data_IF_531696779893
#
_entry.id   IF_531696779893
#
_cell.length_a   1.000
_cell.length_b   1.000
_cell.length_c   1.000
_cell.angle_alpha   90.00
_cell.angle_beta   90.00
_cell.angle_gamma   90.00
#
_symmetry.space_group_name_H-M   'P 1'
#
loop_
_entity.id
_entity.type
_entity.pdbx_description
1 polymer ?
#
# COMPACT_ATOMS: atom_id res chain seq x y z
N UNK A 1 -13.18 -14.12 -6.12
CA UNK A 1 -12.18 -13.66 -6.17
C UNK A 1 -11.65 -12.14 -5.68
N UNK A 2 -12.05 -11.38 -6.45
CA UNK A 2 -11.84 -9.81 -6.24
C UNK A 2 -11.42 -9.56 -4.61
N UNK A 3 -12.58 -10.02 -3.96
CA UNK A 3 -12.95 -9.37 -2.61
C UNK A 3 -12.02 -10.09 -1.81
N UNK A 4 -11.18 -11.21 -2.13
CA UNK A 4 -9.86 -11.80 -1.39
C UNK A 4 -8.43 -11.18 -1.49
N UNK A 5 -8.41 -11.19 -2.77
CA UNK A 5 -7.49 -10.64 -3.28
C UNK A 5 -7.47 -8.45 -2.84
N UNK A 6 -8.54 -7.96 -2.49
CA UNK A 6 -8.92 -6.65 -1.99
C UNK A 6 -8.37 -6.78 -0.37
N UNK A 7 -9.01 -7.81 0.15
CA UNK A 7 -8.56 -7.57 1.70
C UNK A 7 -6.99 -8.22 2.32
N UNK A 8 -6.50 -8.64 0.82
CA UNK A 8 -4.93 -9.21 1.63
C UNK A 8 -4.12 -8.33 1.45
N UNK A 9 -4.47 -7.09 0.38
CA UNK A 9 -3.70 -6.47 -0.08
C UNK A 9 -3.94 -5.26 1.18
N UNK A 10 -5.32 -4.76 1.00
CA UNK A 10 -5.92 -3.85 2.31
C UNK A 10 -5.13 -4.42 3.89
N UNK A 11 -5.39 -5.29 4.12
CA UNK A 11 -4.70 -5.80 5.81
C UNK A 11 -3.56 -5.77 5.74
N UNK A 12 -2.61 -5.61 5.04
CA UNK A 12 -1.12 -5.53 4.99
C UNK A 12 -1.03 -3.78 4.95
N UNK A 13 -1.52 -3.20 3.80
CA UNK A 13 -1.56 -1.55 4.03
C UNK A 13 -1.83 -1.22 5.57
N UNK A 14 -3.16 -1.54 6.02
CA UNK A 14 -3.78 -1.30 7.41
C UNK A 14 -3.02 -1.99 8.70
N UNK A 15 -1.98 -2.72 8.17
CA UNK A 15 -1.06 -2.90 8.91
C UNK A 15 0.26 -2.27 9.37
N UNK A 16 0.14 -1.75 8.06
CA UNK A 16 1.54 -0.87 7.79
C UNK A 16 0.86 0.68 8.38
N UNK A 17 -0.01 1.07 8.14
CA UNK A 17 -0.36 2.62 8.68
C UNK A 17 -0.47 2.26 10.32
N UNK A 18 -1.04 1.01 10.64
CA UNK A 18 -1.48 1.18 12.56
C UNK A 18 0.05 1.35 13.07
N UNK A 19 1.11 -0.08 12.81
CA UNK A 19 2.12 -0.06 13.20
C UNK A 19 3.41 1.35 13.35
N UNK A 20 2.51 2.18 12.13
CA UNK A 20 3.29 3.67 11.46
C UNK A 20 2.38 4.68 12.70
N UNK A 21 1.34 4.48 12.67
CA UNK A 21 0.99 5.39 14.13
C UNK A 21 1.07 5.41 15.27
N UNK A 22 1.46 3.93 15.55
CA UNK A 22 1.84 3.56 16.86
C UNK A 22 2.65 4.45 17.40
N UNK A 23 4.17 4.64 16.19
CA UNK A 23 5.41 4.96 16.63
C UNK A 23 5.56 7.17 16.35
N UNK A 24 3.99 7.35 15.82
CA UNK A 24 4.07 8.35 15.68
C UNK A 24 3.37 9.40 16.79
N UNK A 25 2.54 8.40 17.72
CA UNK A 25 1.79 8.92 18.76
C UNK A 25 2.49 9.46 19.71
N UNK A 26 3.56 8.90 20.14
CA UNK A 26 4.60 9.52 21.34
C UNK A 26 3.99 8.91 22.62
N UNK A 27 3.19 8.26 22.22
CA UNK A 27 1.81 7.57 23.86
C UNK A 27 2.34 6.41 24.27
N UNK A 28 2.88 5.79 25.12
CA UNK A 28 2.64 4.09 25.46
C UNK A 28 2.00 2.81 25.48
N UNK A 29 0.39 3.77 25.36
CA UNK A 29 -0.52 3.18 25.56
C UNK A 29 -1.01 3.28 24.27
N UNK A 30 -1.13 3.98 23.23
CA UNK A 30 -1.56 3.84 22.01
C UNK A 30 -0.62 3.36 20.91
N UNK A 31 0.85 3.02 21.40
CA UNK A 31 1.59 2.03 20.42
C UNK A 31 1.56 0.87 21.13
N UNK A 32 1.01 0.25 22.09
CA UNK A 32 0.82 -1.09 22.53
C UNK A 32 -0.71 -1.50 21.82
N UNK A 33 -1.73 -0.67 21.87
CA UNK A 33 -2.44 -1.11 21.17
C UNK A 33 -2.76 -0.97 20.16
N UNK A 34 -2.12 -0.31 19.04
CA UNK A 34 -1.73 -0.32 17.43
C UNK A 34 -0.68 -1.39 17.73
N UNK A 35 0.43 -2.11 18.08
CA UNK A 35 1.14 -3.03 17.71
C UNK A 35 -0.06 -3.92 18.00
N UNK A 36 -0.79 -4.20 18.53
CA UNK A 36 -1.60 -5.81 19.02
C UNK A 36 -2.76 -5.26 17.63
N UNK A 37 -3.08 -4.41 16.98
CA UNK A 37 -4.36 -4.36 15.92
C UNK A 37 -3.27 -4.64 14.51
N UNK A 38 -2.18 -4.45 14.28
CA UNK A 38 -1.30 -4.69 13.69
C UNK A 38 -0.51 -6.15 13.36
N UNK A 39 -0.72 -6.85 14.65
CA UNK A 39 -0.30 -8.17 14.98
C UNK A 39 -2.21 -8.63 13.88
N UNK A 40 -3.04 -8.35 14.64
CA UNK A 40 -4.47 -8.96 13.54
C UNK A 40 -4.26 -9.32 13.11
N UNK A 41 -4.06 -7.84 11.93
CA UNK A 41 -4.16 -7.32 10.43
C UNK A 41 -2.50 -8.32 9.51
N UNK A 42 -1.75 -8.37 10.61
CA UNK A 42 -1.03 -9.35 9.82
C UNK A 42 -1.44 -11.16 9.30
N UNK A 43 -2.65 -11.26 10.64
CA UNK A 43 -2.86 -12.57 11.02
C UNK A 43 -3.67 -12.96 9.18
N UNK A 44 -4.93 -12.00 9.46
CA UNK A 44 -5.96 -11.84 8.50
C UNK A 44 -5.05 -11.60 7.17
N UNK A 45 -3.75 -10.88 6.91
CA UNK A 45 -3.12 -10.71 5.63
C UNK A 45 -2.62 -12.15 5.34
N UNK A 46 -2.06 -12.93 6.23
CA UNK A 46 -1.45 -14.58 6.06
C UNK A 46 -2.52 -15.49 5.29
N UNK A 47 -3.86 -15.13 6.09
CA UNK A 47 -4.90 -15.48 5.82
C UNK A 47 -5.13 -16.02 4.51
N UNK A 48 -5.53 -14.39 3.68
CA UNK A 48 -6.23 -13.96 2.74
C UNK A 48 -4.79 -14.27 1.73
N UNK A 49 -4.13 -13.93 1.67
CA UNK A 49 -2.97 -14.37 0.60
C UNK A 49 -2.06 -15.87 0.64
N UNK A 50 -2.79 -16.94 1.38
CA UNK A 50 -2.73 -18.23 1.47
C UNK A 50 -3.65 -18.78 0.26
N UNK A 51 -5.16 -17.74 0.76
CA UNK A 51 -6.26 -18.45 -0.20
C UNK A 51 -5.62 -17.93 -1.83
N UNK A 52 -5.58 -16.71 -1.37
CA UNK A 52 -5.13 -16.30 -3.05
C UNK A 52 -3.92 -16.99 -3.60
N UNK A 53 -2.78 -17.96 -2.97
CA UNK A 53 -2.00 -18.60 -3.13
C UNK A 53 -2.42 -19.87 -3.66
N UNK A 54 -3.60 -20.69 -3.02
CA UNK A 54 -4.14 -21.28 -3.09
C UNK A 54 -5.08 -21.80 -5.03
N UNK A 55 -5.09 -20.46 -4.92
CA UNK A 55 -6.39 -20.40 -6.01
C UNK A 55 -5.75 -19.61 -7.33
N UNK A 56 -4.30 -19.39 -7.35
CA UNK A 56 -3.44 -19.22 -8.06
C UNK A 56 -3.13 -20.96 -8.49
N UNK A 57 -3.07 -21.79 -7.92
CA UNK A 57 -2.59 -22.68 -8.35
C UNK A 57 -3.49 -23.78 -8.86
N UNK A 58 -5.12 -23.58 -8.26
CA UNK A 58 -6.36 -24.18 -9.21
C UNK A 58 -6.57 -23.41 -10.37
N UNK A 59 -6.60 -22.31 -10.84
CA UNK A 59 -7.31 -21.09 -11.30
C UNK A 59 -6.55 -20.15 -11.65
N UNK A 60 -5.11 -20.32 -12.14
CA UNK A 60 -4.07 -19.22 -12.28
C UNK A 60 -4.26 -17.66 -13.01
N UNK A 61 -5.41 -18.05 -14.57
CA UNK A 61 -5.56 -16.82 -15.63
C UNK A 61 -6.52 -15.77 -14.34
N UNK A 62 -7.44 -16.57 -14.20
CA UNK A 62 -8.49 -15.94 -13.34
C UNK A 62 -8.21 -15.55 -11.99
N UNK A 63 -7.28 -16.06 -11.16
CA UNK A 63 -6.98 -15.55 -9.87
C UNK A 63 -6.09 -14.18 -10.13
N UNK A 64 -5.39 -14.54 -11.43
CA UNK A 64 -4.20 -13.31 -12.09
C UNK A 64 -4.80 -11.75 -12.50
N UNK A 65 -6.25 -12.79 -13.19
CA UNK A 65 -6.89 -11.26 -13.26
C UNK A 65 -7.68 -10.68 -12.35
N UNK A 66 -7.70 -11.40 -11.38
CA UNK A 66 -9.05 -10.53 -9.86
C UNK A 66 -7.42 -9.87 -9.58
N UNK A 67 -6.35 -10.00 -9.23
CA UNK A 67 -5.35 -9.44 -8.31
C UNK A 67 -5.12 -8.11 -8.92
N UNK A 68 -4.95 -8.52 -10.92
CA UNK A 68 -4.65 -7.23 -11.35
C UNK A 68 -6.03 -6.26 -11.30
N UNK A 69 -7.08 -6.67 -11.51
CA UNK A 69 -8.09 -5.60 -11.24
C UNK A 69 -8.07 -5.00 -9.91
N UNK A 70 -7.77 -5.91 -8.60
CA UNK A 70 -8.19 -5.79 -7.47
C UNK A 70 -6.62 -4.11 -7.50
N UNK A 71 -6.25 -4.42 -8.09
CA UNK A 71 -4.79 -3.20 -7.59
C UNK A 71 -4.86 -1.84 -8.68
N UNK A 72 -5.46 -2.27 -9.59
CA UNK A 72 -5.72 -1.17 -10.94
C UNK A 72 -6.71 0.04 -9.75
N UNK A 73 -7.98 -0.87 -9.09
CA UNK A 73 -9.01 -0.18 -8.82
C UNK A 73 -8.63 0.00 -7.19
N UNK A 74 -7.57 -0.13 -6.37
CA UNK A 74 -7.22 0.05 -5.03
C UNK A 74 -7.94 1.05 -4.32
N UNK A 75 -8.76 1.02 -3.73
CA UNK A 75 -9.07 2.41 -2.64
C UNK A 75 -8.95 1.70 -0.92
N UNK A 76 -8.27 2.91 -0.74
CA UNK A 76 -8.66 2.31 1.35
C UNK A 76 -9.81 2.17 1.62
N UNK A 77 -10.37 1.88 2.16
CA UNK A 77 -11.59 1.77 3.06
C UNK A 77 -11.60 3.47 3.50
N UNK A 78 -12.90 4.02 3.46
CA UNK A 78 -13.17 5.52 3.54
C UNK A 78 -13.36 6.20 2.30
N UNK A 79 -12.57 5.74 1.47
CA UNK A 79 -12.56 6.89 0.05
C UNK A 79 -14.28 6.97 -0.30
N UNK A 80 -14.29 8.74 -0.23
CA UNK A 80 -15.56 9.28 -0.46
C UNK A 80 -15.86 9.49 1.15
N UNK A 81 -15.36 9.34 2.28
CA UNK A 81 -15.72 10.05 3.36
C UNK A 81 -15.49 12.01 3.08
N UNK A 82 -15.67 12.40 4.20
CA UNK A 82 -15.24 14.17 4.05
C UNK A 82 -14.18 13.80 4.44
N UNK A 83 -13.37 15.18 4.14
CA UNK A 83 -11.72 15.01 4.07
C UNK A 83 -11.12 14.32 4.10
N UNK A 84 -11.41 12.89 3.22
CA UNK A 84 -10.47 11.71 3.12
C UNK A 84 -9.22 12.30 2.33
N UNK A 85 -9.25 12.88 1.06
CA UNK A 85 -7.87 13.90 0.36
C UNK A 85 -7.50 14.27 1.40
N UNK A 86 -7.58 14.92 2.63
CA UNK A 86 -7.03 15.90 3.65
C UNK A 86 -6.50 14.85 4.70
N UNK A 87 -6.80 13.63 4.97
CA UNK A 87 -6.41 13.28 5.81
C UNK A 87 -5.25 12.09 5.53
N UNK A 88 -5.70 12.05 4.02
CA UNK A 88 -4.16 10.96 3.11
C UNK A 88 -3.24 11.80 3.11
N UNK A 89 -3.24 12.91 3.02
CA UNK A 89 -1.93 13.99 2.80
C UNK A 89 -1.42 14.32 4.11
N UNK A 90 -2.05 13.91 5.14
CA UNK A 90 -1.62 13.88 6.37
C UNK A 90 -0.78 13.17 6.76
N UNK A 91 -1.22 12.09 6.92
CA UNK A 91 -0.75 10.65 6.79
C UNK A 91 0.58 10.64 6.42
N UNK A 92 0.40 10.84 4.77
CA UNK A 92 2.25 11.20 3.68
C UNK A 92 2.67 11.92 4.57
N UNK A 93 2.36 13.06 4.84
CA UNK A 93 3.50 13.92 5.88
C UNK A 93 3.69 13.59 6.90
N UNK A 94 3.03 12.57 7.88
CA UNK A 94 3.79 12.07 9.15
C UNK A 94 4.39 10.66 8.80
N UNK A 95 4.86 10.54 7.80
CA UNK A 95 5.34 8.68 8.00
C UNK A 95 4.30 7.54 7.95
N UNK A 96 3.13 8.16 7.94
CA UNK A 96 2.39 6.92 7.97
C UNK A 96 1.72 6.16 7.19
N UNK A 97 1.96 6.58 6.17
CA UNK A 97 1.00 5.86 4.47
C UNK A 97 0.86 7.04 3.94
N UNK A 98 1.69 6.18 2.50
CA UNK A 98 2.22 7.23 1.11
C UNK A 98 2.03 6.13 0.53
N UNK A 99 2.65 6.62 -0.96
CA UNK A 99 2.46 5.82 -2.11
C UNK A 99 3.15 4.69 -2.14
N UNK A 100 4.63 5.32 -1.67
CA UNK A 100 6.13 4.86 -1.84
C UNK A 100 5.60 3.17 -0.56
N UNK A 101 5.39 3.47 0.97
CA UNK A 101 4.96 2.15 1.17
C UNK A 101 4.03 1.17 1.03
N UNK A 102 2.60 1.91 0.29
CA UNK A 102 2.13 0.99 -1.07
C UNK A 102 2.64 0.22 -1.76
N UNK A 103 3.84 0.80 -2.59
CA UNK A 103 4.29 0.25 -3.52
C UNK A 103 5.37 -1.01 -3.61
N UNK A 104 6.06 -0.58 -2.27
CA UNK A 104 7.75 -1.69 -1.68
C UNK A 104 7.01 -2.68 -0.67
N UNK A 105 6.19 -1.83 0.34
CA UNK A 105 5.92 -2.67 1.84
C UNK A 105 4.08 -3.31 1.43
N UNK A 106 3.76 -3.04 0.67
CA UNK A 106 2.71 -3.45 0.34
C UNK A 106 2.20 -4.21 -0.89
N UNK A 107 2.03 -3.91 -2.38
CA UNK A 107 2.22 -4.51 -3.29
C UNK A 107 3.15 -5.51 -3.91
N UNK A 108 4.58 -5.22 -3.88
CA UNK A 108 5.56 -5.77 -4.32
C UNK A 108 5.82 -6.96 -3.61
N UNK A 109 5.64 -7.15 -2.33
CA UNK A 109 5.90 -7.85 -0.81
C UNK A 109 4.87 -9.11 -1.76
N UNK A 110 3.72 -8.79 -1.81
CA UNK A 110 2.43 -9.87 -1.98
C UNK A 110 2.79 -10.88 -3.48
N UNK A 111 3.12 -9.77 -4.34
CA UNK A 111 3.05 -10.28 -5.84
C UNK A 111 4.08 -11.36 -5.72
N UNK A 112 5.50 -10.74 -5.24
CA UNK A 112 6.44 -11.73 -5.46
C UNK A 112 6.51 -12.64 -3.95
N UNK A 113 5.51 -13.10 -3.59
CA UNK A 113 5.02 -14.35 -2.52
C UNK A 113 4.33 -15.32 -3.41
N UNK A 114 3.87 -14.69 -4.38
CA UNK A 114 2.85 -15.39 -4.94
C UNK A 114 3.67 -15.67 -6.57
N UNK A 115 4.38 -15.18 -6.35
CA UNK A 115 5.54 -15.37 -7.68
C UNK A 115 5.12 -15.19 -9.04
N UNK A 116 4.56 -14.08 -8.75
CA UNK A 116 3.61 -13.32 -10.17
C UNK A 116 4.29 -13.43 -11.57
N UNK A 117 5.44 -12.69 -11.67
CA UNK A 117 6.10 -12.71 -12.35
C UNK A 117 7.17 -13.99 -12.93
N UNK A 118 7.10 -14.33 -12.01
CA UNK A 118 7.87 -16.30 -11.79
C UNK A 118 7.54 -17.52 -12.60
N UNK A 119 5.86 -17.23 -12.74
CA UNK A 119 4.74 -18.54 -12.73
C UNK A 119 4.56 -18.73 -14.30
N UNK A 120 4.57 -19.37 -14.85
CA UNK A 120 4.88 -20.14 -16.09
C UNK A 120 3.63 -21.04 -16.53
N UNK A 121 2.82 -20.85 -16.22
CA UNK A 121 1.51 -21.85 -15.91
C UNK A 121 0.07 -21.03 -16.26
N UNK A 122 0.64 -19.92 -16.78
CA UNK A 122 -0.57 -19.12 -17.07
C UNK A 122 -0.73 -19.43 -18.82
N UNK A 123 -1.87 -18.77 -19.45
CA UNK A 123 -2.37 -19.31 -20.95
C UNK A 123 -1.98 -17.86 -21.24
N UNK A 124 -2.34 -17.80 -22.81
CA UNK A 124 -2.01 -16.57 -23.63
C UNK A 124 -2.76 -15.34 -22.53
N UNK A 125 -4.00 -15.62 -22.19
CA UNK A 125 -5.04 -14.57 -21.87
C UNK A 125 -4.33 -14.24 -20.10
N UNK A 126 -3.87 -15.04 -19.57
CA UNK A 126 -2.80 -14.82 -18.15
C UNK A 126 -1.90 -13.90 -18.41
N UNK A 127 -0.90 -14.06 -19.57
CA UNK A 127 -0.02 -14.01 -19.86
C UNK A 127 -0.05 -11.82 -19.83
N UNK A 128 -1.09 -11.54 -21.34
CA UNK A 128 -1.72 -10.44 -20.97
C UNK A 128 -2.02 -10.11 -19.94
N UNK A 129 -2.66 -10.18 -19.35
CA UNK A 129 -3.02 -10.09 -18.07
C UNK A 129 -1.61 -9.39 -17.56
N UNK A 130 -0.64 -10.47 -16.88
CA UNK A 130 0.85 -10.17 -16.40
C UNK A 130 1.32 -8.89 -17.02
N UNK A 131 1.35 -8.59 -18.24
CA UNK A 131 2.10 -8.01 -19.12
C UNK A 131 0.96 -6.32 -18.46
N UNK A 132 -0.23 -6.33 -18.39
CA UNK A 132 -0.83 -5.12 -17.93
C UNK A 132 -0.85 -5.03 -16.76
N UNK A 133 -0.21 -5.79 -15.69
CA UNK A 133 -0.26 -5.42 -14.41
C UNK A 133 1.08 -5.22 -13.87
N UNK A 134 2.15 -5.93 -15.24
CA UNK A 134 3.68 -5.17 -15.21
C UNK A 134 3.72 -3.79 -15.39
N UNK A 135 2.58 -3.73 -16.68
CA UNK A 135 2.76 -1.66 -17.16
C UNK A 135 1.62 -0.92 -16.02
N UNK A 136 0.99 -1.33 -15.33
CA UNK A 136 0.56 -0.48 -14.16
C UNK A 136 1.61 -0.72 -13.06
N UNK A 137 2.31 -1.32 -12.37
CA UNK A 137 3.45 -0.89 -11.43
C UNK A 137 4.32 -0.37 -11.82
N UNK A 138 4.87 -0.11 -13.23
CA UNK A 138 5.92 0.81 -13.63
C UNK A 138 5.14 2.24 -13.88
N UNK A 139 3.74 2.34 -13.77
CA UNK A 139 3.36 3.54 -13.86
C UNK A 139 2.94 3.84 -12.85
N UNK A 140 2.86 3.37 -11.70
CA UNK A 140 2.53 3.20 -10.17
C UNK A 140 3.97 3.64 -9.55
N UNK A 141 4.96 3.18 -10.04
CA UNK A 141 6.32 3.41 -9.66
C UNK A 141 7.05 5.10 -10.14
N UNK A 142 6.57 5.06 -11.51
CA UNK A 142 6.33 6.62 -11.88
C UNK A 142 5.87 7.93 -11.23
N UNK A 143 4.59 7.34 -10.53
CA UNK A 143 3.66 8.41 -10.04
C UNK A 143 3.80 8.46 -8.71
N UNK A 144 4.85 7.51 -8.16
CA UNK A 144 5.50 7.46 -6.61
C UNK A 144 6.06 8.31 -6.56
N UNK A 145 7.56 8.27 -7.56
CA UNK A 145 8.17 9.43 -7.54
C UNK A 145 7.92 11.10 -7.82
N UNK A 146 7.23 10.88 -8.88
CA UNK A 146 6.55 12.48 -8.88
C UNK A 146 5.86 12.91 -7.83
N UNK A 147 4.88 12.30 -6.88
CA UNK A 147 4.63 12.40 -5.66
C UNK A 147 5.51 12.80 -4.79
N UNK A 148 6.58 12.05 -4.22
CA UNK A 148 7.75 12.05 -3.48
C UNK A 148 8.37 13.49 -3.96
N UNK A 149 8.91 13.96 -5.56
CA UNK A 149 9.41 15.49 -5.57
C UNK A 149 8.33 16.55 -5.44
N UNK A 150 6.87 16.18 -5.63
CA UNK A 150 6.16 17.47 -4.92
C UNK A 150 5.88 17.46 -3.43
N UNK A 151 6.00 16.30 -2.85
CA UNK A 151 5.88 16.27 -1.14
C UNK A 151 7.25 17.21 -0.86
N UNK A 152 8.67 16.66 -1.23
CA UNK A 152 9.99 17.80 -0.53
C UNK A 152 9.68 19.05 -1.27
N UNK A 153 9.72 19.47 -2.52
CA UNK A 153 9.46 21.07 -3.20
C UNK A 153 8.28 21.89 -2.18
N UNK A 154 7.37 20.79 -1.29
CA UNK A 154 6.47 21.51 -0.55
C UNK A 154 6.57 21.87 0.70
N UNK A 155 7.56 21.03 1.28
CA UNK A 155 8.50 20.80 2.51
C UNK A 155 9.07 21.96 2.13
N UNK A 156 10.51 22.26 0.94
CA UNK A 156 10.99 23.04 1.08
C UNK A 156 10.76 24.72 0.89
N UNK A 157 9.34 24.42 0.78
CA UNK A 157 8.55 26.26 0.31
C UNK A 157 8.02 26.67 1.97
N UNK A 158 7.94 25.44 2.87
CA UNK A 158 7.04 25.89 4.20
C UNK A 158 8.17 26.35 4.96
N UNK A 159 10.06 25.56 5.16
CA UNK A 159 10.46 25.48 5.66
C UNK A 159 11.32 27.37 4.90
N UNK A 160 11.53 27.53 3.58
CA UNK A 160 11.85 28.98 3.13
C UNK A 160 10.85 29.89 3.74
N UNK A 161 9.62 29.91 3.93
CA UNK A 161 8.48 30.49 4.42
C UNK A 161 9.02 31.07 6.14
N UNK A 162 9.48 29.61 7.07
CA UNK A 162 9.45 30.33 8.32
C UNK A 162 10.24 30.62 9.21
N UNK A 163 11.27 31.15 7.81
CA UNK A 163 12.42 32.00 8.17
C UNK A 163 13.75 31.46 8.68
N UNK A 164 14.92 31.80 8.91
CA UNK A 164 16.04 31.29 9.99
C UNK A 164 15.50 31.46 11.72
N UNK A 165 15.34 30.39 12.13
CA UNK A 165 14.72 31.07 13.58
C UNK A 165 15.80 31.68 14.36
N UNK A 166 15.42 33.27 14.61
CA UNK A 166 16.00 34.09 15.60
C UNK A 166 15.79 33.34 17.11
N UNK A 167 16.84 32.01 17.22
CA UNK A 167 16.91 32.36 18.73
C UNK A 167 17.64 33.12 19.62
N UNK A 168 17.22 33.98 20.21
CA UNK A 168 17.49 34.80 21.06
C UNK A 168 18.47 34.44 22.76
N UNK A 169 19.73 34.83 22.20
CA UNK A 169 20.80 34.65 23.33
C UNK A 169 19.80 34.67 24.86
#
# INVERSE_FOLDING_TARGET
MHGIAYVTFQELATRLSHRNTGKVCHDPIAETMLQRIATDENLHMIFYRNICAAALDVAPDQTLRAITTTLMNFQMPGAGTPNFLRHGALMAKNGIYDMRQHLEDVMKPILRTWKIFERTDFTAEGEQTREELGAFLTKYEQDTIKFEERRDRLAAREVARRGPSTLLS
#
